data_IF_331049872555
#
_entry.id   IF_331049872555
#
_cell.length_a   1.000
_cell.length_b   1.000
_cell.length_c   1.000
_cell.angle_alpha   90.00
_cell.angle_beta   90.00
_cell.angle_gamma   90.00
#
_symmetry.space_group_name_H-M   'P 1'
#
loop_
_entity.id
_entity.type
_entity.pdbx_description
1 polymer ?
#
# COMPACT_ATOMS: atom_id res chain seq x y z
N UNK A 1 3.64 -14.86 24.82
CA UNK A 1 3.15 -15.02 23.52
C UNK A 1 4.62 -14.84 22.74
N UNK A 2 4.70 -16.09 21.70
CA UNK A 2 5.12 -16.15 20.59
C UNK A 2 5.32 -15.11 19.71
N UNK A 3 6.23 -14.33 19.15
CA UNK A 3 6.09 -13.41 18.41
C UNK A 3 6.48 -14.34 16.97
N UNK A 4 5.67 -14.24 16.00
CA UNK A 4 6.23 -15.42 14.74
C UNK A 4 6.38 -14.14 13.85
N UNK A 5 7.41 -14.11 13.87
CA UNK A 5 8.01 -13.41 12.04
C UNK A 5 8.25 -14.39 11.02
N UNK A 6 7.43 -13.51 10.12
CA UNK A 6 7.61 -14.05 8.78
C UNK A 6 7.91 -13.06 7.41
N UNK A 7 8.80 -13.23 7.07
CA UNK A 7 9.34 -12.46 5.77
C UNK A 7 8.47 -12.94 4.35
N UNK A 8 7.97 -11.78 4.28
CA UNK A 8 7.60 -11.66 2.48
C UNK A 8 8.22 -11.82 1.59
N UNK A 9 7.86 -12.93 0.50
CA UNK A 9 8.82 -14.08 0.18
C UNK A 9 9.20 -15.33 0.68
N UNK A 10 9.55 -15.69 1.03
CA UNK A 10 9.42 -16.68 1.96
C UNK A 10 8.25 -17.91 3.05
N UNK A 11 7.36 -18.09 1.69
CA UNK A 11 6.32 -18.78 2.91
C UNK A 11 6.63 -20.44 3.51
N UNK A 12 6.54 -20.66 4.42
CA UNK A 12 6.99 -21.87 4.80
C UNK A 12 6.00 -23.12 3.66
N UNK A 13 6.96 -23.96 3.48
CA UNK A 13 5.84 -25.34 2.63
C UNK A 13 4.37 -25.79 3.68
N UNK A 14 3.50 -25.81 3.29
CA UNK A 14 2.24 -26.18 3.65
C UNK A 14 3.03 -28.04 4.21
N UNK A 15 2.46 -28.27 5.65
CA UNK A 15 2.53 -29.46 6.17
C UNK A 15 1.24 -30.84 5.09
N UNK A 16 1.40 -31.64 5.14
CA UNK A 16 0.52 -32.64 4.52
C UNK A 16 -0.86 -32.37 5.54
N UNK A 17 -0.91 -32.33 6.45
CA UNK A 17 -2.08 -32.30 7.49
C UNK A 17 -2.83 -30.99 6.73
N UNK A 18 -2.26 -29.93 6.38
CA UNK A 18 -2.62 -28.26 5.99
C UNK A 18 -3.25 -28.63 4.86
N UNK A 19 -2.91 -29.31 3.61
CA UNK A 19 -2.67 -29.35 2.46
C UNK A 19 -4.25 -30.20 2.36
N UNK A 20 -4.26 -31.37 3.34
CA UNK A 20 -5.83 -32.03 3.70
C UNK A 20 -6.76 -31.21 3.64
N UNK A 21 -6.38 -30.34 4.55
CA UNK A 21 -7.35 -29.92 5.66
C UNK A 21 -7.69 -28.37 4.71
N UNK A 22 -7.50 -27.85 3.69
CA UNK A 22 -7.73 -27.39 2.61
C UNK A 22 -8.19 -27.90 1.69
N UNK A 23 -7.76 -28.75 1.14
CA UNK A 23 -8.76 -29.41 0.02
C UNK A 23 -10.09 -29.97 0.88
N UNK A 24 -10.14 -30.22 1.95
CA UNK A 24 -11.29 -30.63 2.66
C UNK A 24 -12.19 -29.12 2.93
N UNK A 25 -11.88 -28.19 3.69
CA UNK A 25 -12.36 -26.49 3.33
C UNK A 25 -12.83 -26.39 1.93
N UNK A 26 -12.34 -26.74 0.69
CA UNK A 26 -12.78 -26.06 -0.21
C UNK A 26 -13.66 -26.79 -0.90
N UNK A 27 -14.05 -28.27 -0.59
CA UNK A 27 -15.14 -29.22 -0.79
C UNK A 27 -16.32 -28.91 0.54
N UNK A 28 -16.19 -28.22 1.24
CA UNK A 28 -17.77 -27.68 2.17
C UNK A 28 -18.46 -26.57 1.42
N UNK A 29 -19.83 -27.16 1.26
CA UNK A 29 -20.40 -25.73 0.68
C UNK A 29 -20.41 -24.86 1.42
N UNK A 30 -21.13 -23.43 1.19
CA UNK A 30 -21.01 -22.13 1.39
C UNK A 30 -22.27 -21.95 2.29
N UNK A 31 -23.47 -23.09 2.28
CA UNK A 31 -24.17 -23.19 3.10
C UNK A 31 -23.62 -23.55 4.18
N UNK A 32 -23.02 -24.15 4.40
CA UNK A 32 -22.22 -25.33 6.14
C UNK A 32 -21.16 -24.14 6.27
N UNK A 33 -21.05 -22.77 5.95
CA UNK A 33 -20.31 -21.63 6.04
C UNK A 33 -21.06 -21.02 7.81
N UNK A 34 -20.66 -20.97 8.86
CA UNK A 34 -21.09 -20.40 10.05
C UNK A 34 -20.25 -19.12 10.30
N UNK A 35 -21.53 -18.38 9.93
CA UNK A 35 -21.15 -16.36 10.15
C UNK A 35 -22.04 -16.24 11.12
N UNK A 36 -22.28 -16.88 12.13
CA UNK A 36 -22.52 -16.40 13.55
C UNK A 36 -21.68 -15.39 14.32
N UNK A 37 -20.33 -15.76 14.13
CA UNK A 37 -19.44 -14.41 15.36
C UNK A 37 -19.30 -13.14 14.07
N UNK A 38 -19.72 -13.07 12.36
CA UNK A 38 -18.93 -12.70 11.96
C UNK A 38 -20.38 -11.44 11.35
N UNK A 39 -20.82 -10.97 11.90
CA UNK A 39 -21.91 -10.30 11.32
C UNK A 39 -21.50 -9.62 9.89
N UNK A 40 -22.69 -9.78 8.68
CA UNK A 40 -22.56 -8.92 7.34
C UNK A 40 -21.98 -7.43 7.62
N UNK A 41 -21.41 -7.04 6.94
CA UNK A 41 -20.98 -5.66 6.62
C UNK A 41 -22.06 -4.69 5.73
N UNK A 42 -23.09 -3.92 6.68
CA UNK A 42 -23.95 -2.96 6.13
C UNK A 42 -23.03 -1.71 4.92
N UNK A 43 -23.25 -1.53 4.26
CA UNK A 43 -23.01 -0.43 2.75
C UNK A 43 -22.69 0.75 3.86
N UNK A 44 -23.86 1.08 4.59
CA UNK A 44 -23.64 2.41 5.52
C UNK A 44 -22.52 2.76 6.32
N UNK A 45 -21.94 1.37 6.86
CA UNK A 45 -20.63 1.34 7.37
C UNK A 45 -19.09 1.82 6.64
N UNK A 46 -19.77 1.53 5.21
CA UNK A 46 -18.61 2.14 4.63
C UNK A 46 -18.27 3.35 3.98
N UNK A 47 -19.52 4.17 4.34
CA UNK A 47 -19.53 5.78 3.76
C UNK A 47 -18.16 6.59 4.23
N UNK A 48 -17.56 6.01 5.26
CA UNK A 48 -16.26 7.04 5.56
C UNK A 48 -15.20 6.23 5.34
N UNK A 49 -15.49 5.16 4.56
CA UNK A 49 -13.78 4.65 3.91
C UNK A 49 -13.08 4.97 2.85
N UNK A 50 -11.78 5.99 3.52
CA UNK A 50 -11.29 6.17 2.29
C UNK A 50 -10.08 5.31 1.89
N UNK A 51 -10.28 5.18 0.66
CA UNK A 51 -9.61 4.25 -0.32
C UNK A 51 -8.31 5.23 0.01
N UNK A 52 -6.98 4.17 0.26
CA UNK A 52 -5.07 4.69 0.24
C UNK A 52 -5.10 5.73 1.21
N UNK A 53 -6.06 6.21 2.40
CA UNK A 53 -5.54 6.88 3.07
C UNK A 53 -4.11 6.92 3.56
N UNK A 54 -3.55 5.48 3.58
CA UNK A 54 -2.27 5.39 4.31
C UNK A 54 -1.45 5.02 3.24
N UNK A 55 -2.27 5.56 1.83
CA UNK A 55 -0.56 5.47 0.97
C UNK A 55 0.37 6.28 1.17
N UNK A 56 1.18 5.50 1.29
CA UNK A 56 2.69 6.73 1.30
C UNK A 56 3.54 6.22 0.20
N UNK A 57 3.91 6.86 -0.92
CA UNK A 57 4.91 6.70 -1.78
C UNK A 57 6.28 6.00 -1.28
N UNK A 58 6.73 4.68 -2.14
CA UNK A 58 8.11 4.46 -1.60
C UNK A 58 9.04 5.95 -2.61
N UNK A 59 9.48 6.59 -1.69
CA UNK A 59 10.67 7.32 -1.78
C UNK A 59 12.39 6.39 -2.20
N UNK A 60 12.55 6.32 -3.07
CA UNK A 60 13.87 5.87 -3.38
C UNK A 60 15.07 7.48 -3.26
N UNK A 61 16.17 7.10 -2.87
CA UNK A 61 17.06 7.68 -2.59
C UNK A 61 18.11 8.02 -4.11
N UNK A 62 18.20 9.02 -4.69
CA UNK A 62 19.13 9.57 -5.91
C UNK A 62 19.44 10.39 -5.66
N UNK A 63 21.25 10.77 -6.08
CA UNK A 63 21.58 11.82 -6.38
C UNK A 63 21.45 12.50 -7.47
N UNK A 64 20.90 13.39 -7.78
CA UNK A 64 20.74 14.36 -9.10
C UNK A 64 21.56 15.52 -8.34
N UNK A 65 22.10 16.32 -9.90
CA UNK A 65 22.53 17.97 -9.88
C UNK A 65 21.36 18.48 -10.48
N UNK A 66 21.30 19.73 -9.56
CA UNK A 66 20.50 20.28 -10.09
C UNK A 66 21.32 22.48 -10.11
N UNK A 67 20.50 22.98 -10.73
CA UNK A 67 21.28 24.36 -11.16
C UNK A 67 21.18 25.28 -10.25
N UNK A 68 22.21 25.91 -9.53
CA UNK A 68 22.43 26.54 -8.55
C UNK A 68 20.90 28.07 -8.22
N UNK A 69 20.82 28.51 -9.30
CA UNK A 69 19.60 29.83 -9.58
C UNK A 69 18.10 28.69 -8.82
N UNK A 70 17.80 26.97 -9.77
CA UNK A 70 16.92 26.87 -9.09
C UNK A 70 17.02 26.36 -7.73
N UNK A 71 17.91 25.35 -7.11
CA UNK A 71 18.07 25.17 -5.75
C UNK A 71 18.01 26.19 -4.84
N UNK A 72 18.51 27.75 -5.33
CA UNK A 72 17.94 28.99 -4.67
C UNK A 72 16.71 29.21 -4.43
N UNK A 73 15.47 29.22 -5.67
CA UNK A 73 14.27 29.39 -5.55
C UNK A 73 13.56 28.75 -5.07
N UNK A 74 13.96 26.92 -5.60
CA UNK A 74 13.30 26.41 -4.52
C UNK A 74 13.67 26.28 -2.94
N UNK A 75 14.43 27.05 -2.48
CA UNK A 75 15.02 26.90 -0.50
C UNK A 75 14.32 28.86 -0.65
N UNK A 76 13.51 29.45 -1.10
CA UNK A 76 13.27 31.17 -0.82
C UNK A 76 12.22 30.70 0.33
N UNK A 77 11.29 29.87 0.22
CA UNK A 77 10.17 29.91 1.27
C UNK A 77 10.45 29.10 2.46
N UNK A 78 11.83 28.73 2.40
CA UNK A 78 12.29 28.42 3.86
C UNK A 78 12.88 26.76 3.85
N UNK A 79 12.55 26.25 4.76
CA UNK A 79 12.58 24.38 5.48
C UNK A 79 11.46 23.66 4.15
N UNK A 80 11.87 22.52 3.50
CA UNK A 80 10.83 21.49 3.10
C UNK A 80 10.70 22.27 1.52
N UNK A 81 12.12 22.65 1.19
CA UNK A 81 11.91 22.30 -0.45
C UNK A 81 12.36 21.37 -0.95
N UNK A 82 12.90 20.03 -0.40
CA UNK A 82 12.71 18.66 -0.80
C UNK A 82 11.36 18.14 -0.86
N UNK A 83 10.90 18.50 -0.40
CA UNK A 83 8.91 17.83 -0.03
C UNK A 83 8.73 18.70 -1.82
N UNK A 84 8.78 20.32 -1.82
CA UNK A 84 8.57 21.20 -3.10
C UNK A 84 9.21 20.54 -4.23
N UNK A 85 10.15 19.88 -4.09
CA UNK A 85 10.67 19.50 -5.68
C UNK A 85 10.20 17.90 -6.16
N UNK A 86 10.04 17.28 -5.16
CA UNK A 86 8.85 15.95 -5.19
C UNK A 86 7.76 16.48 -5.58
N UNK A 87 7.35 17.52 -5.16
CA UNK A 87 5.65 17.77 -5.70
C UNK A 87 5.69 18.00 -7.02
N UNK A 88 6.49 19.37 -7.19
CA UNK A 88 6.96 19.64 -8.96
C UNK A 88 6.82 18.39 -9.65
N UNK A 89 8.43 17.64 -9.78
CA UNK A 89 8.68 16.29 -10.35
C UNK A 89 7.08 15.43 -10.88
N UNK A 90 6.38 15.38 -9.47
CA UNK A 90 4.91 14.39 -9.34
C UNK A 90 4.27 15.08 -10.15
N UNK A 91 4.03 16.28 -10.19
CA UNK A 91 3.15 17.31 -11.50
C UNK A 91 3.60 17.35 -12.69
N UNK A 92 4.73 17.68 -12.80
CA UNK A 92 5.34 17.54 -14.36
C UNK A 92 4.82 16.02 -14.67
N UNK A 93 5.78 14.60 -13.98
CA UNK A 93 4.89 13.42 -14.50
C UNK A 93 3.47 13.18 -14.82
N UNK A 94 2.54 13.58 -14.14
CA UNK A 94 0.93 13.56 -14.06
C UNK A 94 0.70 14.39 -15.56
N UNK A 95 0.99 15.74 -15.53
CA UNK A 95 0.95 16.26 -16.90
C UNK A 95 1.32 15.70 -17.97
N UNK A 96 2.40 14.66 -17.79
CA UNK A 96 2.89 14.12 -19.94
C UNK A 96 2.56 12.91 -19.45
N UNK A 97 1.83 12.28 -18.16
CA UNK A 97 0.57 10.98 -18.82
C UNK A 97 -0.56 11.52 -19.46
N UNK A 98 -0.90 12.22 -18.47
CA UNK A 98 -2.28 12.92 -19.32
C UNK A 98 -2.82 13.64 -20.43
N UNK A 99 -1.54 13.27 -21.06
CA UNK A 99 -1.46 14.60 -22.34
C UNK A 99 -1.52 13.53 -23.59
N UNK A 100 -1.32 12.08 -23.12
CA UNK A 100 -1.97 10.74 -23.81
C UNK A 100 -3.46 10.17 -23.75
#
# INVERSE_FOLDING_TARGET
MSMVKHKRGNASALSAQHEAELKALAKKSDDEIDYSDIPASEDGQWSEAVRGKFFRPLKTQASVRIDADVMEWLKRPGKGYQTRLNAILREAMLREQNKK
#
